data_IF_526877636646
#
_entry.id   IF_526877636646
#
_cell.length_a   1.000
_cell.length_b   1.000
_cell.length_c   1.000
_cell.angle_alpha   90.00
_cell.angle_beta   90.00
_cell.angle_gamma   90.00
#
_symmetry.space_group_name_H-M   'P 1'
#
loop_
_entity.id
_entity.type
_entity.pdbx_description
1 polymer ?
#
# COMPACT_ATOMS: atom_id res chain seq x y z
N UNK A 1 5.57 6.26 12.86
CA UNK A 1 4.50 6.08 11.53
C UNK A 1 5.53 4.97 10.80
N UNK A 2 4.23 4.28 10.11
CA UNK A 2 5.09 2.94 9.23
C UNK A 2 4.87 4.14 7.73
N UNK A 3 5.54 3.95 7.16
CA UNK A 3 5.92 4.30 5.56
C UNK A 3 5.75 3.22 5.02
N UNK A 4 4.91 3.13 3.99
CA UNK A 4 5.02 2.07 3.04
C UNK A 4 5.08 2.26 1.48
N UNK A 5 6.19 1.32 0.47
CA UNK A 5 6.40 1.85 -0.95
C UNK A 5 5.69 0.58 -1.74
N UNK A 6 4.55 1.07 -2.62
CA UNK A 6 4.20 0.27 -3.83
C UNK A 6 4.97 0.39 -4.88
N UNK A 7 5.32 -0.31 -5.17
CA UNK A 7 6.52 -0.59 -6.97
C UNK A 7 5.95 -1.68 -7.83
N UNK A 8 5.51 -0.80 -8.81
CA UNK A 8 5.35 -1.86 -9.87
C UNK A 8 6.73 -2.51 -10.23
N UNK A 9 6.37 -3.93 -10.71
CA UNK A 9 7.23 -4.90 -10.73
C UNK A 9 6.94 -5.67 -12.39
N UNK A 10 7.56 -6.51 -13.39
CA UNK A 10 7.40 -7.21 -14.31
C UNK A 10 6.48 -8.36 -13.77
N UNK A 11 6.07 -8.80 -12.37
CA UNK A 11 4.81 -9.44 -12.02
C UNK A 11 4.08 -8.88 -11.43
N UNK A 12 3.82 -7.68 -11.80
CA UNK A 12 2.56 -7.31 -10.67
C UNK A 12 3.54 -5.64 -9.73
N UNK A 13 2.90 -5.93 -8.07
CA UNK A 13 2.84 -5.15 -7.60
C UNK A 13 3.52 -5.33 -6.26
N UNK A 14 4.63 -4.69 -5.68
CA UNK A 14 5.04 -5.25 -4.10
C UNK A 14 4.98 -4.11 -3.07
N UNK A 15 4.44 -4.53 -1.92
CA UNK A 15 4.36 -3.74 -0.78
C UNK A 15 5.47 -3.97 -0.10
N UNK A 16 6.58 -2.81 0.07
CA UNK A 16 7.93 -2.63 0.56
C UNK A 16 7.79 -1.89 1.89
N UNK A 17 8.27 -2.21 3.10
CA UNK A 17 8.03 -1.15 4.56
C UNK A 17 9.55 -0.09 4.00
N UNK A 18 9.15 0.89 4.43
CA UNK A 18 10.33 1.81 4.60
C UNK A 18 11.35 1.71 5.53
N UNK A 19 12.69 1.46 5.07
CA UNK A 19 13.66 0.91 5.67
C UNK A 19 13.73 -0.64 6.33
N UNK A 20 12.59 -1.45 5.43
CA UNK A 20 12.70 -3.00 5.17
C UNK A 20 13.66 -3.21 4.07
N UNK A 21 14.40 -4.43 3.93
CA UNK A 21 15.16 -4.71 2.70
C UNK A 21 13.70 -5.97 2.35
N UNK A 22 12.91 -6.11 2.44
CA UNK A 22 12.49 -7.56 1.97
C UNK A 22 10.89 -6.58 1.77
N UNK A 23 10.23 -7.19 0.37
CA UNK A 23 8.76 -6.98 0.14
C UNK A 23 8.07 -7.27 1.80
N UNK A 24 6.98 -6.22 2.03
CA UNK A 24 6.11 -7.39 3.01
C UNK A 24 5.18 -8.03 2.35
N UNK A 25 4.63 -7.77 1.22
CA UNK A 25 3.32 -8.07 0.66
C UNK A 25 3.91 -8.17 -0.93
N UNK A 26 3.12 -9.23 -2.18
CA UNK A 26 3.35 -9.11 -3.18
C UNK A 26 1.80 -9.51 -4.18
N UNK A 27 1.61 -8.94 -4.60
CA UNK A 27 0.42 -9.32 -5.48
C UNK A 27 0.61 -9.32 -7.17
N UNK A 28 -0.24 -10.06 -8.11
CA UNK A 28 0.13 -9.98 -9.78
C UNK A 28 -0.92 -8.41 -9.53
N UNK A 29 -2.09 -8.20 -8.94
CA UNK A 29 -2.82 -7.04 -9.18
C UNK A 29 -2.68 -5.68 -7.60
N UNK A 30 -3.28 -4.71 -8.39
CA UNK A 30 -3.49 -3.36 -7.30
C UNK A 30 -4.21 -3.92 -6.33
N UNK A 31 -5.30 -3.97 -6.88
CA UNK A 31 -7.06 -4.12 -5.96
C UNK A 31 -6.18 -5.16 -5.02
N UNK A 32 -5.92 -6.46 -5.50
CA UNK A 32 -5.00 -7.90 -3.89
C UNK A 32 -4.48 -7.27 -3.58
N UNK A 33 -3.38 -6.28 -3.78
CA UNK A 33 -2.11 -5.99 -2.77
C UNK A 33 -2.97 -4.79 -1.39
N UNK A 34 -3.71 -3.88 -2.45
CA UNK A 34 -4.56 -2.98 -1.37
C UNK A 34 -4.85 -3.69 -0.46
N UNK A 35 -6.10 -4.74 -0.90
CA UNK A 35 -7.01 -5.75 0.15
C UNK A 35 -5.92 -6.10 1.02
N UNK A 36 -5.18 -6.77 0.26
CA UNK A 36 -4.19 -7.15 1.61
C UNK A 36 -3.45 -6.29 2.47
N UNK A 37 -3.15 -4.98 1.90
CA UNK A 37 -2.87 -3.64 2.92
C UNK A 37 -3.41 -3.59 3.75
N UNK A 38 -4.99 -3.51 3.48
CA UNK A 38 -5.94 -3.13 4.57
C UNK A 38 -6.13 -3.42 5.28
N UNK A 39 -6.38 -5.32 5.46
CA UNK A 39 -6.30 -6.47 6.29
C UNK A 39 -5.23 -6.09 7.07
N UNK A 40 -3.89 -5.74 6.57
CA UNK A 40 -2.66 -5.53 7.18
C UNK A 40 -2.55 -4.66 8.44
N UNK A 41 -3.09 -3.22 7.39
CA UNK A 41 -3.54 -2.30 8.24
C UNK A 41 -4.40 -1.48 9.29
N UNK A 42 -5.54 -2.48 9.20
CA UNK A 42 -6.66 -2.44 9.87
C UNK A 42 -6.39 -2.70 11.38
N UNK A 43 -5.07 -3.19 11.94
CA UNK A 43 -4.82 -3.06 13.15
C UNK A 43 -3.02 -2.05 13.14
N UNK A 44 -2.90 -0.95 12.22
CA UNK A 44 -1.67 -0.48 12.37
C UNK A 44 -2.19 0.55 11.63
N UNK A 45 -1.77 1.89 11.57
CA UNK A 45 -1.69 3.41 11.27
C UNK A 45 -0.73 3.54 10.74
N UNK A 46 -0.67 3.74 9.29
CA UNK A 46 0.51 3.99 8.12
C UNK A 46 0.21 4.69 6.75
N UNK A 47 1.18 5.04 6.43
CA UNK A 47 1.36 5.81 4.76
C UNK A 47 1.27 4.71 3.60
N UNK A 48 0.70 4.62 2.56
CA UNK A 48 1.27 3.88 1.66
C UNK A 48 1.18 4.87 0.63
N UNK A 49 2.66 5.01 -0.25
CA UNK A 49 2.67 5.46 -1.64
C UNK A 49 3.00 4.66 -2.47
N UNK A 50 1.85 4.59 -3.24
CA UNK A 50 2.23 3.64 -4.72
C UNK A 50 2.98 4.83 -5.80
N UNK A 51 4.20 4.23 -6.36
CA UNK A 51 4.75 4.24 -7.26
C UNK A 51 4.48 4.10 -8.28
N UNK A 52 4.28 4.47 -10.11
CA UNK A 52 4.28 3.94 -11.35
C UNK A 52 5.52 3.67 -11.94
N UNK A 53 5.48 2.91 -13.12
CA UNK A 53 6.35 2.71 -13.63
C UNK A 53 7.54 3.99 -13.90
N UNK A 54 7.13 4.48 -13.98
CA UNK A 54 8.46 6.05 -14.23
C UNK A 54 9.02 6.39 -12.93
N UNK A 55 8.54 5.51 -11.55
CA UNK A 55 9.20 5.68 -10.53
C UNK A 55 8.56 7.40 -9.25
N UNK A 56 7.82 7.52 -9.86
CA UNK A 56 6.64 9.01 -9.27
C UNK A 56 5.73 8.07 -8.50
N UNK A 57 5.53 9.29 -7.21
CA UNK A 57 4.42 8.46 -7.06
C UNK A 57 3.09 9.31 -7.50
N UNK A 58 2.36 8.34 -7.79
CA UNK A 58 0.80 8.45 -8.28
C UNK A 58 0.16 8.80 -7.44
N UNK A 59 0.27 7.75 -6.22
CA UNK A 59 -0.77 8.03 -5.38
C UNK A 59 -0.59 7.38 -3.51
N UNK A 60 -0.86 8.44 -2.93
CA UNK A 60 -0.97 8.17 -1.55
C UNK A 60 -1.70 7.93 -0.20
N UNK A 61 -2.09 6.78 -0.05
CA UNK A 61 -3.29 6.21 0.39
C UNK A 61 -2.55 6.30 1.89
N UNK A 62 -3.74 6.72 3.16
CA UNK A 62 -3.15 7.08 4.81
C UNK A 62 -3.86 5.93 4.77
N UNK A 63 -3.63 5.14 5.50
CA UNK A 63 -4.09 4.19 6.38
C UNK A 63 -4.21 4.25 8.18
N UNK A 64 -5.19 3.88 8.98
CA UNK A 64 -6.55 3.30 8.20
C UNK A 64 -7.55 5.06 7.61
N UNK A 65 -8.05 4.30 6.56
CA UNK A 65 -8.65 5.14 5.81
C UNK A 65 -9.68 6.23 6.43
N UNK A 66 -9.90 7.65 6.25
CA UNK A 66 -10.78 8.32 7.03
C UNK A 66 -12.01 7.46 7.57
N UNK A 67 -12.68 7.08 8.22
CA UNK A 67 -13.73 6.71 8.30
C UNK A 67 -15.17 7.67 7.56
N UNK A 68 -15.05 7.00 6.47
CA UNK A 68 -16.64 7.48 5.35
C UNK A 68 -18.18 6.88 6.75
N UNK A 69 -18.15 8.17 7.29
CA UNK A 69 -19.71 7.46 7.86
C UNK A 69 -20.38 6.78 6.84
N UNK A 70 -20.93 5.57 6.96
CA UNK A 70 -21.59 4.91 6.22
C UNK A 70 -23.32 5.73 6.06
N UNK A 71 -23.66 6.33 5.32
CA UNK A 71 -24.78 6.95 4.91
C UNK A 71 -25.73 6.05 5.40
N UNK A 72 -26.82 5.80 6.50
CA UNK A 72 -27.52 5.13 6.63
C UNK A 72 -28.62 5.79 6.15
#
# INVERSE_FOLDING_TARGET
MGCYHITPTDKGWELRKEGATRPSKTAAERERLLEAIEAFMEKRAGTVLIHSEDGTVEQELSYPPPRRPSRA
#
